data_IF_134842909885
#
_entry.id   IF_134842909885
#
_cell.length_a   1.000
_cell.length_b   1.000
_cell.length_c   1.000
_cell.angle_alpha   90.00
_cell.angle_beta   90.00
_cell.angle_gamma   90.00
#
_symmetry.space_group_name_H-M   'P 1'
#
loop_
_entity.id
_entity.type
_entity.pdbx_description
1 polymer ?
#
# COMPACT_ATOMS: atom_id res chain seq x y z
N UNK A 1 -7.27 24.51 28.79
CA UNK A 1 -8.33 23.34 29.51
C UNK A 1 -8.16 22.20 28.54
N UNK A 2 -7.42 20.76 29.24
CA UNK A 2 -7.76 19.76 29.28
C UNK A 2 -8.69 19.22 27.52
N UNK A 3 -8.01 19.26 26.41
CA UNK A 3 -8.38 18.11 25.81
C UNK A 3 -7.16 17.12 24.95
N UNK A 4 -6.60 16.17 25.90
CA UNK A 4 -5.79 15.36 25.80
C UNK A 4 -5.72 13.80 26.96
N UNK A 5 -6.80 13.93 27.34
CA UNK A 5 -6.98 13.22 28.83
C UNK A 5 -7.83 12.22 28.58
N UNK A 6 -7.39 12.20 26.76
CA UNK A 6 -8.07 10.41 26.38
C UNK A 6 -7.90 9.78 25.25
N UNK A 7 -6.75 10.61 24.65
CA UNK A 7 -5.84 9.58 23.74
C UNK A 7 -4.93 9.55 23.96
N UNK A 8 -5.09 7.99 23.35
CA UNK A 8 -3.57 7.34 23.66
C UNK A 8 -2.24 8.00 22.90
N UNK A 9 -1.30 8.11 24.47
CA UNK A 9 0.05 8.37 23.86
C UNK A 9 0.36 8.46 22.27
N UNK A 10 1.00 9.43 21.69
CA UNK A 10 1.74 9.25 20.23
C UNK A 10 2.41 7.76 20.48
N UNK A 11 3.41 7.64 21.52
CA UNK A 11 4.65 6.21 21.57
C UNK A 11 3.61 5.38 21.38
N UNK A 12 2.30 5.34 22.53
CA UNK A 12 1.14 3.92 22.24
C UNK A 12 0.56 3.87 21.06
N UNK A 13 0.44 4.70 20.42
CA UNK A 13 0.15 4.89 19.36
C UNK A 13 0.29 4.22 17.99
N UNK A 14 1.67 4.27 18.22
CA UNK A 14 2.77 3.83 16.68
C UNK A 14 3.19 2.67 17.21
N UNK A 15 3.57 2.26 18.14
CA UNK A 15 3.69 0.92 18.85
C UNK A 15 2.27 -0.24 18.79
N UNK A 16 1.34 0.45 18.86
CA UNK A 16 0.10 -0.16 18.30
C UNK A 16 0.06 -0.50 16.83
N UNK A 17 0.17 0.52 15.99
CA UNK A 17 0.03 0.44 14.66
C UNK A 17 1.12 -0.67 14.05
N UNK A 18 2.31 -0.46 14.44
CA UNK A 18 4.02 -1.43 14.07
C UNK A 18 3.34 -2.55 14.52
N UNK A 19 3.15 -3.25 16.03
CA UNK A 19 2.63 -4.32 16.37
C UNK A 19 1.90 -4.81 15.74
N UNK A 20 0.77 -4.14 15.05
CA UNK A 20 -0.34 -4.64 14.29
C UNK A 20 0.30 -5.13 12.87
N UNK A 21 0.66 -3.91 12.14
CA UNK A 21 1.48 -4.28 10.87
C UNK A 21 2.35 -5.38 10.65
N UNK A 22 3.72 -5.59 11.85
CA UNK A 22 4.52 -6.69 12.30
C UNK A 22 3.79 -8.28 12.67
N UNK A 23 2.58 -8.15 12.98
CA UNK A 23 1.51 -9.20 13.96
C UNK A 23 1.94 -10.20 12.93
N UNK A 24 2.20 -11.98 13.13
CA UNK A 24 1.97 -12.80 12.65
C UNK A 24 0.88 -13.09 11.71
N UNK A 25 -0.39 -12.51 12.50
CA UNK A 25 -1.73 -12.57 11.26
C UNK A 25 -1.03 -11.64 9.88
N UNK A 26 -0.62 -11.07 9.48
CA UNK A 26 0.07 -10.76 8.71
C UNK A 26 0.86 -11.33 7.99
N UNK A 27 1.42 -12.83 8.56
CA UNK A 27 2.43 -13.74 7.89
C UNK A 27 3.17 -13.01 6.63
N UNK A 28 3.96 -11.83 6.73
CA UNK A 28 4.86 -10.80 6.24
C UNK A 28 3.51 -9.83 4.92
N UNK A 29 4.81 -8.84 4.34
CA UNK A 29 3.89 -7.60 3.78
C UNK A 29 4.74 -7.30 2.34
N UNK A 30 5.48 -8.81 1.85
CA UNK A 30 5.79 -8.65 0.53
C UNK A 30 4.52 -8.45 -0.55
N UNK A 31 5.00 -7.89 -1.85
CA UNK A 31 4.44 -7.51 -2.51
C UNK A 31 4.19 -8.83 -3.17
N UNK A 32 2.88 -8.51 -3.55
CA UNK A 32 2.19 -10.45 -4.61
C UNK A 32 2.39 -11.29 -3.25
N UNK A 33 2.04 -11.03 -1.95
CA UNK A 33 1.55 -11.79 -0.80
C UNK A 33 -0.01 -11.70 -0.48
N UNK A 34 -0.43 -12.63 -0.12
CA UNK A 34 -1.70 -12.64 1.10
C UNK A 34 -1.97 -11.52 2.16
N UNK A 35 -0.43 -11.64 2.75
CA UNK A 35 -0.01 -11.04 3.73
C UNK A 35 -0.37 -9.07 3.76
N UNK A 36 0.56 -8.78 2.44
CA UNK A 36 0.39 -7.72 2.03
C UNK A 36 -0.96 -6.44 1.45
N UNK A 37 -1.77 -7.85 1.32
CA UNK A 37 -3.27 -7.09 1.11
C UNK A 37 -3.88 -6.62 2.40
N UNK A 38 -3.51 -7.93 3.20
CA UNK A 38 -4.25 -7.59 4.65
C UNK A 38 -3.47 -6.08 5.31
N UNK A 39 -2.49 -5.74 4.88
CA UNK A 39 -1.41 -4.53 5.58
C UNK A 39 -2.15 -3.58 4.64
N UNK A 40 -2.44 -3.63 3.08
CA UNK A 40 -2.87 -2.80 2.73
C UNK A 40 -4.61 -2.40 2.97
N UNK A 41 -5.15 -2.99 3.26
CA UNK A 41 -6.81 -2.95 3.72
C UNK A 41 -6.31 -2.52 5.71
N UNK A 42 -5.72 -2.66 6.47
CA UNK A 42 -5.50 -2.42 7.47
C UNK A 42 -4.79 -1.07 7.26
N UNK A 43 -4.11 -0.52 6.64
CA UNK A 43 -3.75 0.82 6.36
C UNK A 43 -4.48 1.91 5.85
N UNK A 44 -5.64 1.11 4.74
CA UNK A 44 -6.96 1.93 4.92
C UNK A 44 -8.04 2.54 5.60
N UNK A 45 -8.18 0.95 6.70
CA UNK A 45 -8.80 1.21 7.40
C UNK A 45 -8.51 2.06 8.66
N UNK A 46 -6.98 2.59 8.98
CA UNK A 46 -6.58 3.68 9.86
C UNK A 46 -6.58 5.05 8.69
N UNK A 47 -6.06 5.31 7.92
CA UNK A 47 -6.35 6.07 7.40
C UNK A 47 -8.12 7.07 7.05
N UNK A 48 -8.78 5.92 7.12
CA UNK A 48 -10.07 6.33 7.24
C UNK A 48 -10.76 6.54 8.68
N UNK A 49 -10.35 6.26 9.85
CA UNK A 49 -10.30 6.36 11.14
C UNK A 49 -9.33 7.60 11.04
N UNK A 50 -9.06 8.21 11.13
CA UNK A 50 -8.21 9.48 10.89
C UNK A 50 -8.83 10.61 10.03
N UNK A 51 -9.59 10.15 9.14
CA UNK A 51 -10.83 10.95 8.51
C UNK A 51 -10.07 11.66 7.11
N UNK A 52 -8.77 10.72 6.99
CA UNK A 52 -8.13 11.28 5.52
C UNK A 52 -9.06 11.11 4.56
N UNK A 53 -9.10 11.95 3.38
CA UNK A 53 -9.68 11.52 1.83
C UNK A 53 -9.19 10.69 1.66
N UNK A 54 -10.51 9.45 0.66
CA UNK A 54 -9.55 8.51 0.44
C UNK A 54 -9.66 8.88 -1.33
N UNK A 55 -8.04 8.80 -1.70
CA UNK A 55 -7.61 8.99 -3.21
C UNK A 55 -7.62 7.96 -4.15
N UNK A 56 -7.84 6.79 -3.81
CA UNK A 56 -7.42 5.33 -4.99
C UNK A 56 -8.97 5.10 -6.04
N UNK A 57 -8.79 4.37 -6.63
CA UNK A 57 -10.14 4.12 -7.75
C UNK A 57 -10.95 3.07 -7.09
N UNK A 58 -10.59 2.14 -5.72
CA UNK A 58 -11.45 1.49 -5.03
C UNK A 58 -11.31 2.04 -3.57
N UNK A 59 -11.88 3.22 -3.45
CA UNK A 59 -11.85 3.93 -1.92
C UNK A 59 -10.57 4.11 -1.76
N UNK A 60 -9.73 4.06 -0.92
CA UNK A 60 -8.48 4.36 -0.18
C UNK A 60 -7.08 3.55 -1.10
N UNK A 61 -7.62 2.08 -2.25
CA UNK A 61 -6.99 1.23 -2.71
C UNK A 61 -7.11 1.80 -4.20
N UNK A 62 -5.80 1.83 -4.61
CA UNK A 62 -5.68 2.28 -6.10
C UNK A 62 -5.18 0.68 -6.68
N UNK A 63 -5.68 0.11 -7.43
CA UNK A 63 -5.13 -1.31 -7.83
C UNK A 63 -4.01 -0.99 -8.76
N UNK A 64 -2.67 -2.21 -8.81
CA UNK A 64 -1.93 -1.40 -9.25
C UNK A 64 -1.55 -3.56 -10.51
N UNK A 65 -1.54 -3.67 -11.61
CA UNK A 65 -1.40 -4.25 -12.07
C UNK A 65 -0.32 -4.31 -12.21
N UNK A 66 0.37 -5.70 -11.69
CA UNK A 66 1.78 -6.76 -11.22
C UNK A 66 1.80 -8.19 -11.62
N UNK A 67 3.06 -8.31 -12.56
CA UNK A 67 2.69 -10.03 -13.06
C UNK A 67 3.95 -10.42 -12.39
N UNK A 68 4.48 -11.44 -12.31
CA UNK A 68 5.62 -12.25 -11.52
C UNK A 68 6.42 -12.87 -13.11
N UNK A 69 7.78 -12.33 -13.62
CA UNK A 69 7.90 -12.72 -14.61
C UNK A 69 9.58 -13.55 -14.42
N UNK A 70 10.04 -14.52 -15.05
CA UNK A 70 10.88 -15.24 -15.09
C UNK A 70 12.02 -14.61 -15.93
N UNK A 71 13.20 -14.40 -15.56
CA UNK A 71 14.36 -13.87 -16.49
C UNK A 71 15.46 -14.64 -16.20
N UNK A 72 16.13 -15.08 -17.42
CA UNK A 72 17.50 -15.70 -17.17
C UNK A 72 18.58 -14.70 -17.14
N UNK A 73 19.18 -14.57 -16.65
CA UNK A 73 20.23 -14.30 -16.60
C UNK A 73 21.67 -15.05 -16.45
N UNK A 74 22.72 -13.93 -16.91
CA UNK A 74 24.15 -14.94 -16.56
C UNK A 74 24.47 -14.98 -15.36
N UNK A 75 24.11 -14.82 -13.89
CA UNK A 75 23.91 -15.22 -13.07
C UNK A 75 23.08 -16.75 -12.57
N UNK A 76 22.41 -17.09 -13.38
CA UNK A 76 21.18 -17.94 -13.73
C UNK A 76 19.76 -17.24 -13.30
N UNK A 77 18.68 -18.17 -13.26
CA UNK A 77 16.82 -17.62 -13.35
C UNK A 77 16.93 -17.18 -12.28
N UNK A 78 16.21 -16.12 -12.01
CA UNK A 78 15.33 -15.52 -11.29
C UNK A 78 14.19 -14.68 -11.76
N UNK A 79 13.17 -14.40 -10.43
CA UNK A 79 12.01 -13.84 -11.25
C UNK A 79 11.44 -12.88 -10.25
N UNK A 80 10.92 -12.16 -11.05
CA UNK A 80 10.91 -10.42 -10.85
C UNK A 80 9.59 -10.14 -10.62
N UNK A 81 8.77 -8.91 -9.96
CA UNK A 81 7.65 -8.60 -10.09
C UNK A 81 8.03 -7.45 -11.33
N UNK A 82 6.93 -7.26 -12.07
CA UNK A 82 6.96 -5.88 -12.83
C UNK A 82 5.56 -5.40 -13.37
N UNK A 83 5.33 -4.08 -13.54
CA UNK A 83 4.17 -3.69 -13.86
C UNK A 83 4.05 -3.12 -15.33
N UNK A 84 2.89 -2.72 -15.49
CA UNK A 84 2.97 -2.35 -17.38
C UNK A 84 3.82 -1.03 -17.85
N UNK A 85 4.64 -1.40 -18.48
CA UNK A 85 5.50 -0.60 -19.18
C UNK A 85 5.68 -0.55 -20.78
N UNK A 86 6.37 0.36 -21.89
CA UNK A 86 6.65 0.05 -22.64
C UNK A 86 7.45 -1.21 -23.08
N UNK A 87 8.38 -1.50 -22.02
CA UNK A 87 9.15 -3.20 -22.36
C UNK A 87 8.48 -3.93 -21.81
N UNK A 88 7.07 -3.82 -21.38
CA UNK A 88 6.60 -5.72 -20.62
C UNK A 88 5.14 -4.96 -21.03
N UNK A 89 4.45 -6.06 -22.05
CA UNK A 89 3.47 -5.77 -22.66
C UNK A 89 2.25 -6.61 -22.00
N UNK A 90 1.53 -6.38 -21.10
CA UNK A 90 0.90 -7.52 -20.31
C UNK A 90 -0.29 -8.52 -20.82
N UNK A 91 -0.29 -7.45 -22.38
CA UNK A 91 -1.64 -8.71 -23.11
C UNK A 91 -0.61 -10.10 -23.26
N UNK A 92 0.47 -10.23 -23.55
CA UNK A 92 1.53 -11.34 -23.42
C UNK A 92 1.79 -12.28 -22.63
N UNK A 93 1.52 -11.49 -21.73
CA UNK A 93 1.91 -12.42 -20.10
C UNK A 93 0.78 -13.15 -19.82
N UNK A 94 0.57 -14.94 -19.31
CA UNK A 94 -0.08 -15.87 -19.24
C UNK A 94 -0.76 -15.26 -17.87
N UNK A 95 -2.42 -15.54 -17.78
CA UNK A 95 -2.89 -14.80 -16.39
C UNK A 95 -2.92 -15.49 -15.34
N UNK A 96 -1.66 -17.00 -14.66
CA UNK A 96 -1.52 -17.13 -13.75
C UNK A 96 -0.30 -16.74 -13.03
N UNK A 97 0.43 -15.99 -13.85
CA UNK A 97 1.43 -15.05 -13.67
C UNK A 97 1.18 -13.83 -13.47
N UNK A 98 -0.51 -13.52 -13.72
CA UNK A 98 -0.96 -12.28 -13.42
C UNK A 98 -0.79 -12.12 -11.60
N UNK A 99 -0.73 -11.03 -10.82
CA UNK A 99 -0.70 -11.17 -9.77
C UNK A 99 -2.30 -10.14 -8.81
N UNK A 100 -3.49 -10.91 -8.62
CA UNK A 100 -4.55 -9.75 -8.75
C UNK A 100 -4.80 -9.35 -7.21
N UNK A 101 -5.26 -7.70 -7.49
CA UNK A 101 -5.45 -7.32 -5.82
C UNK A 101 -4.20 -6.95 -5.08
N UNK A 102 -3.12 -6.40 -5.94
CA UNK A 102 -2.46 -5.83 -5.51
C UNK A 102 -2.91 -4.19 -5.95
N UNK A 103 -2.27 -3.47 -4.91
CA UNK A 103 -2.74 -2.43 -4.82
C UNK A 103 -2.17 -1.38 -3.79
N UNK A 104 -1.83 0.14 -4.08
CA UNK A 104 -1.46 1.32 -3.20
C UNK A 104 -2.47 1.73 -2.00
N UNK A 105 -1.75 1.77 -1.28
CA UNK A 105 -2.99 3.34 -0.45
C UNK A 105 -3.03 4.10 -0.34
N UNK A 106 -3.80 4.71 -0.77
CA UNK A 106 -3.57 6.87 -1.44
C UNK A 106 -4.76 7.50 -0.58
N UNK A 107 -4.13 8.08 0.10
CA UNK A 107 -5.19 9.53 0.41
C UNK A 107 -4.92 10.58 0.73
N UNK A 108 -5.92 12.08 0.32
CA UNK A 108 -5.21 13.13 0.30
C UNK A 108 -5.83 13.87 1.83
N UNK A 109 -4.19 14.44 2.53
CA UNK A 109 -4.74 14.87 3.51
C UNK A 109 -4.46 16.91 2.84
N UNK A 110 -5.81 17.49 2.88
CA UNK A 110 -5.82 18.85 2.38
C UNK A 110 -4.87 19.49 3.82
N UNK A 111 -3.99 20.54 3.12
CA UNK A 111 -3.06 21.61 3.49
C UNK A 111 -4.05 22.76 4.36
N UNK A 112 -4.01 23.42 5.49
CA UNK A 112 -4.61 24.07 5.95
C UNK A 112 -3.79 25.81 5.83
N UNK A 113 -2.75 25.54 5.02
CA UNK A 113 -2.08 26.84 4.45
C UNK A 113 -2.30 27.23 2.74
N UNK A 114 -2.65 28.57 2.54
CA UNK A 114 -3.13 28.81 1.76
C UNK A 114 -2.32 29.37 0.61
N UNK A 115 -0.91 28.92 1.05
CA UNK A 115 0.29 29.77 -0.06
C UNK A 115 0.49 28.54 -0.79
N UNK A 116 0.64 27.31 0.15
CA UNK A 116 0.82 26.02 -1.02
C UNK A 116 -0.03 25.39 -0.77
N UNK A 117 -1.59 25.78 -1.15
CA UNK A 117 -2.77 24.58 -0.93
C UNK A 117 -2.56 24.14 -2.74
N UNK A 118 -1.96 24.84 -3.51
CA UNK A 118 -2.04 23.87 -5.21
C UNK A 118 -0.76 22.93 -5.02
N UNK A 119 0.20 22.78 -4.31
CA UNK A 119 1.83 22.21 -3.80
C UNK A 119 1.29 20.37 -3.22
N UNK A 120 1.54 19.38 -3.92
CA UNK A 120 1.51 18.33 -3.48
C UNK A 120 2.59 17.37 -3.47
N UNK A 121 2.56 16.43 -2.68
CA UNK A 121 4.24 15.55 -1.94
C UNK A 121 4.08 14.24 -1.83
#
# INVERSE_FOLDING_TARGET
ADADAGAASRVARLESLLSALAADSMEGRRTGTPGAHRAARFLAAELERYGVEAAGDDGYLQPVPMARVTMTTAAGVRERLVIPSEGVDFDTIPEDRILPGEANVVGILRGSDPEVADEAV
#
